data_IF_544999108639
#
_entry.id   IF_544999108639
#
_cell.length_a   1.000
_cell.length_b   1.000
_cell.length_c   1.000
_cell.angle_alpha   90.00
_cell.angle_beta   90.00
_cell.angle_gamma   90.00
#
_symmetry.space_group_name_H-M   'P 1'
#
loop_
_entity.id
_entity.type
_entity.pdbx_description
1 polymer ?
#
# COMPACT_ATOMS: atom_id res chain seq x y z
N UNK A 1 -85.61 49.85 -11.70
CA UNK A 1 -84.63 50.59 -10.93
C UNK A 1 -83.85 49.60 -10.14
N UNK A 2 -82.56 50.14 -10.65
CA UNK A 2 -81.60 49.98 -9.63
C UNK A 2 -80.75 48.41 -9.13
N UNK A 3 -80.05 47.96 -9.83
CA UNK A 3 -78.41 48.05 -9.42
C UNK A 3 -78.19 47.33 -7.56
N UNK A 4 -77.04 46.32 -7.80
CA UNK A 4 -76.13 46.67 -7.18
C UNK A 4 -75.72 44.74 -7.10
N UNK A 5 -74.39 44.78 -7.68
CA UNK A 5 -72.97 44.16 -7.68
C UNK A 5 -72.64 42.96 -6.42
N UNK A 6 -72.38 42.09 -6.50
CA UNK A 6 -71.06 41.15 -5.76
C UNK A 6 -70.49 40.60 -6.49
N UNK A 7 -69.51 40.65 -7.17
CA UNK A 7 -68.59 39.92 -7.38
C UNK A 7 -68.18 38.75 -5.95
N UNK A 8 -67.81 37.82 -6.53
CA UNK A 8 -66.33 37.31 -5.52
C UNK A 8 -65.51 36.57 -6.75
N UNK A 9 -64.52 36.89 -5.78
CA UNK A 9 -62.52 36.90 -7.10
C UNK A 9 -62.27 35.88 -5.98
N UNK A 10 -61.47 34.81 -6.77
CA UNK A 10 -60.55 33.72 -6.64
C UNK A 10 -60.13 33.36 -5.85
N UNK A 11 -60.07 31.44 -6.09
CA UNK A 11 -58.63 31.27 -5.64
C UNK A 11 -58.74 29.93 -5.96
N UNK A 12 -57.94 29.35 -7.06
CA UNK A 12 -57.27 28.21 -7.19
C UNK A 12 -56.44 27.97 -6.48
N UNK A 13 -56.54 26.93 -5.71
CA UNK A 13 -54.77 26.14 -4.93
C UNK A 13 -54.10 25.58 -5.88
N UNK A 14 -53.40 26.03 -5.95
CA UNK A 14 -52.24 25.74 -6.66
C UNK A 14 -51.40 24.21 -5.27
N UNK A 15 -51.61 23.11 -5.16
CA UNK A 15 -50.62 22.02 -4.40
C UNK A 15 -49.20 22.06 -4.93
N UNK A 16 -48.54 22.86 -4.10
CA UNK A 16 -47.17 22.24 -4.55
C UNK A 16 -46.76 21.25 -4.15
N UNK A 17 -46.60 19.86 -4.89
CA UNK A 17 -46.05 18.81 -4.52
C UNK A 17 -44.63 18.83 -4.04
N UNK A 18 -43.83 18.92 -2.56
CA UNK A 18 -43.08 19.24 -2.07
C UNK A 18 -42.31 17.30 -2.98
N UNK A 19 -41.21 17.33 -3.77
CA UNK A 19 -40.74 16.08 -4.12
C UNK A 19 -39.46 16.47 -3.10
N UNK A 20 -39.94 15.51 -2.22
CA UNK A 20 -39.00 15.20 -1.14
C UNK A 20 -37.85 14.33 -1.68
N UNK A 21 -36.65 14.79 -2.35
CA UNK A 21 -35.72 14.38 -2.73
C UNK A 21 -35.53 13.12 -1.41
N UNK A 22 -34.99 11.58 -2.12
CA UNK A 22 -34.31 10.91 -1.14
C UNK A 22 -33.35 11.29 -1.17
N UNK A 23 -32.38 10.74 0.06
CA UNK A 23 -31.20 11.24 0.36
C UNK A 23 -30.46 9.85 -0.83
N UNK A 24 -29.95 10.36 -1.82
CA UNK A 24 -28.93 9.50 -2.70
C UNK A 24 -28.45 8.86 -1.62
N UNK A 25 -28.35 7.67 -0.87
CA UNK A 25 -26.96 6.97 0.09
C UNK A 25 -26.00 7.05 -0.81
N UNK A 26 -24.80 7.33 -0.23
CA UNK A 26 -23.82 7.17 -0.70
C UNK A 26 -22.99 5.65 -0.51
N UNK A 27 -23.05 5.00 -1.95
CA UNK A 27 -22.91 3.72 -1.88
C UNK A 27 -21.09 3.82 -0.86
N UNK A 28 -21.33 2.95 0.18
CA UNK A 28 -19.83 2.54 0.43
C UNK A 28 -19.12 1.71 -0.34
N UNK A 29 -18.92 2.38 -1.95
CA UNK A 29 -17.82 1.70 -2.97
C UNK A 29 -16.46 1.21 -1.98
N UNK A 30 -16.15 0.23 -1.67
CA UNK A 30 -15.53 -0.11 -0.82
C UNK A 30 -14.03 -0.19 -2.14
N UNK A 31 -12.76 -0.01 -2.23
CA UNK A 31 -11.72 -0.25 -3.44
C UNK A 31 -11.90 -1.71 -3.54
N UNK A 32 -11.63 -2.11 -4.57
CA UNK A 32 -11.46 -3.39 -5.41
C UNK A 32 -9.89 -3.31 -5.62
N UNK A 33 -8.85 -3.75 -5.37
CA UNK A 33 -8.21 -4.13 -5.50
C UNK A 33 -7.30 -5.13 -5.77
N UNK A 34 -8.38 -5.93 -6.08
CA UNK A 34 -8.23 -7.46 -6.81
C UNK A 34 -7.43 -7.26 -8.05
N UNK A 35 -6.53 -8.57 -8.24
CA UNK A 35 -5.52 -8.58 -9.52
C UNK A 35 -4.13 -9.02 -8.84
N UNK A 36 -3.15 -9.04 -10.30
CA UNK A 36 -2.21 -9.58 -10.09
C UNK A 36 -1.52 -7.76 -10.95
N UNK A 37 -0.56 -7.44 -10.24
CA UNK A 37 0.53 -6.50 -10.13
C UNK A 37 1.89 -6.56 -10.30
N UNK A 38 2.65 -5.83 -11.49
CA UNK A 38 4.10 -6.24 -11.54
C UNK A 38 4.42 -4.86 -12.60
N UNK A 39 6.16 -4.76 -12.15
CA UNK A 39 6.60 -3.20 -12.83
C UNK A 39 5.99 -1.85 -12.63
N UNK A 40 6.41 -0.94 -11.66
CA UNK A 40 6.16 0.66 -12.19
C UNK A 40 6.67 1.24 -13.27
N UNK A 41 5.79 1.11 -14.08
CA UNK A 41 6.58 2.20 -15.10
C UNK A 41 6.68 3.90 -14.69
N UNK A 42 7.64 4.59 -15.11
CA UNK A 42 7.58 5.50 -15.88
C UNK A 42 6.81 5.66 -16.99
N UNK A 43 5.35 5.94 -16.41
CA UNK A 43 4.26 6.34 -17.48
C UNK A 43 4.75 7.12 -18.52
N UNK A 44 4.53 7.43 -19.99
CA UNK A 44 4.74 8.21 -20.89
C UNK A 44 3.63 9.17 -20.57
N UNK A 45 4.48 10.60 -20.31
CA UNK A 45 3.94 11.63 -19.57
C UNK A 45 2.85 12.39 -20.82
N UNK A 46 1.32 12.60 -20.44
CA UNK A 46 0.94 13.28 -21.10
C UNK A 46 1.10 14.09 -21.11
N UNK A 47 0.63 14.96 -22.90
CA UNK A 47 0.67 16.16 -23.17
C UNK A 47 0.53 17.34 -21.90
N UNK A 48 2.19 17.79 -21.55
CA UNK A 48 2.32 18.85 -21.10
C UNK A 48 2.92 18.60 -20.09
N UNK A 49 2.66 17.08 -18.79
CA UNK A 49 3.78 16.93 -18.12
C UNK A 49 4.87 16.98 -18.74
N UNK A 50 5.59 17.50 -17.38
CA UNK A 50 7.33 17.41 -17.29
C UNK A 50 7.93 16.72 -16.59
N UNK A 51 9.14 15.98 -17.42
CA UNK A 51 9.74 14.74 -16.78
C UNK A 51 10.07 15.00 -14.89
N UNK A 52 9.54 13.92 -13.95
CA UNK A 52 10.16 14.55 -12.65
C UNK A 52 11.48 14.37 -12.97
N UNK A 53 12.45 15.21 -12.35
CA UNK A 53 13.79 15.24 -11.93
C UNK A 53 14.04 13.71 -11.78
N UNK A 54 14.97 13.29 -12.37
CA UNK A 54 16.18 11.64 -12.92
C UNK A 54 16.05 11.48 -11.16
N UNK A 55 15.89 11.22 -10.32
CA UNK A 55 15.76 10.01 -8.74
C UNK A 55 16.88 8.60 -8.96
N UNK A 56 17.73 8.66 -8.81
CA UNK A 56 19.41 8.12 -9.45
C UNK A 56 18.82 6.93 -9.46
N UNK A 57 19.64 6.11 -10.08
CA UNK A 57 19.75 4.76 -10.40
C UNK A 57 19.10 3.84 -9.81
N UNK A 58 18.70 3.73 -8.64
CA UNK A 58 18.36 2.89 -7.14
C UNK A 58 16.72 2.28 -7.58
N UNK A 59 15.89 2.84 -8.64
CA UNK A 59 14.86 2.69 -8.40
C UNK A 59 14.07 2.94 -10.34
N UNK A 60 15.58 2.55 -11.57
CA UNK A 60 14.63 2.28 -12.70
C UNK A 60 13.78 0.70 -12.90
N UNK A 61 12.78 0.79 -12.80
CA UNK A 61 11.81 -0.36 -13.16
C UNK A 61 11.48 -0.92 -12.20
N UNK A 62 11.70 -0.50 -10.82
CA UNK A 62 10.86 -0.81 -9.33
C UNK A 62 9.86 0.02 -9.26
N UNK A 63 9.09 0.91 -10.15
CA UNK A 63 8.23 1.69 -9.42
C UNK A 63 8.26 2.58 -7.95
N UNK A 64 9.44 2.13 -7.57
CA UNK A 64 9.87 2.99 -6.45
C UNK A 64 10.34 4.90 -6.41
N UNK A 65 9.48 5.36 -5.75
CA UNK A 65 9.58 7.19 -6.02
C UNK A 65 9.69 6.90 -4.62
N UNK A 66 10.75 7.44 -4.00
CA UNK A 66 11.44 8.26 -3.33
C UNK A 66 12.74 8.39 -2.42
N UNK A 67 13.14 9.73 -1.39
CA UNK A 67 14.71 9.66 -1.42
C UNK A 67 15.23 8.59 -0.40
N UNK A 68 16.66 8.19 -0.14
CA UNK A 68 16.93 6.88 1.16
C UNK A 68 16.40 7.71 2.40
N UNK A 69 16.40 6.59 3.41
CA UNK A 69 15.84 7.21 4.83
C UNK A 69 17.26 7.73 5.11
N UNK A 70 16.91 8.55 6.27
CA UNK A 70 18.28 9.29 7.33
C UNK A 70 17.92 8.11 8.09
N UNK A 71 19.04 7.49 8.38
CA UNK A 71 20.01 6.43 9.10
C UNK A 71 20.53 7.48 9.83
N UNK A 72 20.24 7.29 11.51
CA UNK A 72 20.42 7.50 12.74
C UNK A 72 22.53 6.65 12.81
N UNK A 73 23.28 7.62 13.48
CA UNK A 73 24.63 7.52 13.99
C UNK A 73 24.32 5.69 14.15
N UNK A 74 23.65 5.10 15.27
CA UNK A 74 23.73 3.49 15.28
C UNK A 74 23.58 2.50 14.04
N UNK A 75 22.47 2.92 13.33
CA UNK A 75 22.50 2.30 11.91
C UNK A 75 23.40 2.08 11.10
N UNK A 76 24.32 4.00 11.04
CA UNK A 76 25.34 3.91 10.15
C UNK A 76 26.88 3.15 10.71
N UNK A 77 27.18 3.54 11.88
CA UNK A 77 27.87 2.17 12.49
C UNK A 77 27.84 1.06 12.30
N UNK A 78 26.17 0.38 12.25
CA UNK A 78 25.86 -1.10 11.97
C UNK A 78 26.56 -1.39 10.20
N UNK A 79 25.64 -0.03 9.79
CA UNK A 79 26.04 -0.36 8.18
C UNK A 79 27.74 -0.56 7.95
N UNK A 80 28.26 -0.03 8.57
CA UNK A 80 29.75 0.12 7.97
C UNK A 80 30.44 -1.15 8.53
N UNK A 81 29.77 -2.07 9.39
CA UNK A 81 30.32 -3.10 9.80
C UNK A 81 29.34 -4.09 9.18
N UNK A 82 28.58 -4.31 8.24
CA UNK A 82 27.65 -5.39 7.76
C UNK A 82 28.71 -6.49 6.87
N UNK A 83 28.69 -7.74 7.09
CA UNK A 83 28.63 -8.70 6.31
C UNK A 83 27.71 -9.10 5.58
N UNK A 84 28.03 -9.05 4.01
CA UNK A 84 27.26 -9.66 3.27
C UNK A 84 26.63 -11.40 3.29
N UNK A 85 27.49 -12.12 4.29
CA UNK A 85 27.30 -13.34 4.71
C UNK A 85 25.92 -13.11 5.94
N UNK A 86 25.24 -12.10 6.13
CA UNK A 86 24.85 -11.66 7.52
C UNK A 86 23.03 -11.54 6.61
N UNK A 87 23.35 -11.54 5.66
CA UNK A 87 22.00 -11.49 5.01
C UNK A 87 20.75 -12.61 4.66
N UNK A 88 20.11 -12.84 5.44
CA UNK A 88 18.67 -14.08 5.82
C UNK A 88 18.55 -14.52 4.36
N UNK A 89 18.64 -13.65 3.20
CA UNK A 89 18.42 -14.55 2.07
C UNK A 89 19.32 -15.14 1.40
N UNK A 90 20.88 -14.94 1.57
CA UNK A 90 21.81 -15.99 1.35
C UNK A 90 22.04 -17.32 2.08
N UNK A 91 20.95 -17.45 3.09
CA UNK A 91 20.72 -18.50 4.17
C UNK A 91 19.46 -19.30 3.24
N UNK A 92 18.03 -18.75 2.06
CA UNK A 92 17.25 -19.08 2.04
C UNK A 92 16.29 -18.88 3.27
N UNK A 93 16.62 -17.63 3.72
CA UNK A 93 15.67 -16.84 4.93
C UNK A 93 15.13 -16.35 4.60
N UNK A 94 13.65 -15.80 4.90
CA UNK A 94 12.68 -14.76 4.50
C UNK A 94 13.70 -13.76 5.10
N UNK A 95 13.58 -12.37 3.99
CA UNK A 95 14.42 -11.53 4.02
C UNK A 95 14.13 -10.18 5.07
N UNK A 96 12.72 -10.42 5.54
CA UNK A 96 11.91 -9.61 6.31
C UNK A 96 10.68 -8.62 5.41
N UNK A 97 9.94 -8.27 5.96
CA UNK A 97 8.71 -7.52 5.51
C UNK A 97 8.99 -6.33 4.38
N UNK A 98 9.79 -5.39 4.77
CA UNK A 98 10.48 -3.91 4.23
C UNK A 98 10.57 -4.52 2.68
N UNK A 99 11.92 -5.72 2.87
CA UNK A 99 12.41 -6.12 1.81
C UNK A 99 11.02 -6.66 0.62
N UNK A 100 10.15 -7.40 1.19
CA UNK A 100 9.07 -7.91 0.58
C UNK A 100 8.29 -7.12 -0.19
N UNK A 101 7.98 -6.54 0.24
CA UNK A 101 6.68 -5.40 0.26
C UNK A 101 7.44 -4.45 -1.11
N UNK A 102 8.55 -3.91 -1.13
CA UNK A 102 9.35 -3.68 -1.94
C UNK A 102 10.32 -4.22 -3.19
N UNK A 103 9.52 -5.73 -3.18
CA UNK A 103 9.78 -6.23 -4.02
C UNK A 103 9.96 -6.36 -5.99
N UNK A 104 10.77 -6.33 -6.41
CA UNK A 104 10.42 -6.18 -8.16
C UNK A 104 9.40 -6.94 -8.63
N UNK A 105 9.30 -8.20 -7.92
CA UNK A 105 8.24 -9.64 -8.41
C UNK A 105 6.61 -9.10 -8.17
N UNK A 106 6.26 -9.70 -9.22
CA UNK A 106 4.71 -9.64 -9.41
C UNK A 106 4.03 -9.67 -8.04
N UNK A 107 3.18 -9.12 -7.42
CA UNK A 107 1.92 -9.73 -6.26
C UNK A 107 0.74 -9.11 -6.73
N UNK A 108 0.00 -10.70 -5.45
CA UNK A 108 -1.76 -11.04 -6.50
C UNK A 108 -2.18 -10.23 -4.83
N UNK A 109 -3.45 -9.86 -4.98
CA UNK A 109 -3.70 -8.81 -4.03
C UNK A 109 -5.53 -9.61 -4.32
N UNK A 110 -6.16 -10.39 -3.42
CA UNK A 110 -7.36 -10.77 -3.85
C UNK A 110 -8.16 -10.65 -2.13
N UNK A 111 -9.41 -10.54 -2.19
CA UNK A 111 -10.43 -10.62 -0.96
C UNK A 111 -10.90 -11.18 -0.45
N UNK A 112 -10.61 -11.94 0.65
CA UNK A 112 -11.25 -13.01 1.27
C UNK A 112 -12.20 -13.00 2.46
N UNK A 113 -13.36 -11.95 2.23
CA UNK A 113 -14.36 -12.23 3.38
C UNK A 113 -13.91 -10.55 4.25
N UNK A 114 -13.07 -10.80 5.16
CA UNK A 114 -12.50 -10.01 6.16
C UNK A 114 -10.92 -10.00 6.52
N UNK A 115 -10.66 -10.69 4.84
CA UNK A 115 -9.18 -11.13 5.11
C UNK A 115 -8.79 -10.42 3.78
N UNK A 116 -8.04 -9.40 3.37
CA UNK A 116 -6.91 -9.10 2.01
C UNK A 116 -5.88 -9.94 1.88
N UNK A 117 -5.97 -11.25 1.31
CA UNK A 117 -4.36 -11.57 0.78
C UNK A 117 -3.53 -10.61 -0.19
N UNK A 118 -2.35 -10.86 -0.07
CA UNK A 118 -1.51 -10.41 -0.54
C UNK A 118 -0.59 -11.53 -0.53
N UNK A 119 -0.31 -12.17 -1.96
CA UNK A 119 0.49 -12.93 -2.37
C UNK A 119 2.02 -12.59 -3.24
N UNK A 120 3.42 -12.44 -2.44
CA UNK A 120 4.49 -12.24 -3.76
C UNK A 120 5.27 -13.44 -3.90
N UNK A 121 5.60 -13.29 -5.52
CA UNK A 121 6.07 -14.19 -6.44
C UNK A 121 7.19 -14.69 -5.44
N UNK A 122 8.05 -13.41 -5.12
CA UNK A 122 9.43 -13.66 -4.41
C UNK A 122 9.19 -14.50 -3.04
N UNK A 123 10.20 -15.58 -2.92
CA UNK A 123 9.51 -16.18 -1.56
C UNK A 123 8.41 -16.73 -1.45
N UNK A 124 7.38 -17.14 -2.52
CA UNK A 124 6.34 -17.48 -2.22
C UNK A 124 5.45 -16.86 -1.61
N UNK A 125 5.54 -16.08 -0.56
CA UNK A 125 5.15 -15.39 0.58
C UNK A 125 3.55 -14.75 0.31
N UNK A 126 2.66 -15.28 1.20
CA UNK A 126 1.38 -15.04 1.93
C UNK A 126 1.09 -14.07 3.17
N UNK A 127 0.76 -13.37 2.59
CA UNK A 127 0.55 -11.90 3.69
C UNK A 127 -0.84 -11.92 4.10
N UNK A 128 -1.50 -12.29 4.98
CA UNK A 128 -3.23 -11.61 5.48
C UNK A 128 -2.98 -10.49 6.15
N UNK A 129 -3.51 -9.60 5.47
CA UNK A 129 -4.61 -8.69 6.53
C UNK A 129 -5.53 -8.30 6.78
N UNK A 130 -6.03 -8.52 7.98
CA UNK A 130 -6.82 -8.67 8.83
C UNK A 130 -7.87 -7.35 8.40
N UNK A 131 -9.04 -7.09 7.92
CA UNK A 131 -9.92 -6.65 8.10
C UNK A 131 -10.60 -5.94 9.43
N UNK A 132 -10.54 -4.90 10.15
CA UNK A 132 -11.26 -4.29 11.53
C UNK A 132 -10.97 -5.27 12.66
N UNK A 133 -9.93 -6.02 12.40
CA UNK A 133 -9.73 -6.67 13.66
C UNK A 133 -8.70 -6.40 14.26
N UNK A 134 -8.19 -5.77 15.17
CA UNK A 134 -6.83 -5.57 15.82
C UNK A 134 -6.39 -6.57 16.06
N UNK A 135 -5.01 -7.16 15.96
CA UNK A 135 -4.19 -8.25 16.21
C UNK A 135 -4.38 -8.69 18.04
N UNK A 136 -4.28 -9.41 18.73
CA UNK A 136 -4.35 -9.72 19.97
C UNK A 136 -3.41 -9.28 20.44
N UNK A 137 -2.99 -8.93 21.77
CA UNK A 137 -1.58 -8.11 22.49
C UNK A 137 -0.58 -9.28 22.45
N UNK A 138 0.48 -9.10 22.27
CA UNK A 138 1.92 -9.82 22.72
C UNK A 138 1.71 -10.93 21.27
N UNK A 139 1.60 -10.92 20.30
CA UNK A 139 2.44 -11.72 19.52
C UNK A 139 3.85 -12.00 19.16
N UNK A 140 3.83 -13.09 18.95
CA UNK A 140 5.06 -13.56 18.43
C UNK A 140 5.87 -12.86 17.39
N UNK A 141 6.85 -11.87 17.16
CA UNK A 141 7.43 -11.55 16.00
C UNK A 141 7.58 -12.48 15.02
N UNK A 142 7.38 -12.36 13.63
CA UNK A 142 7.69 -13.43 12.56
C UNK A 142 8.57 -12.36 11.54
N UNK A 143 9.10 -13.08 10.29
CA UNK A 143 9.36 -11.95 9.26
C UNK A 143 8.81 -11.17 8.58
N UNK A 144 7.19 -11.63 8.41
CA UNK A 144 6.15 -10.60 7.61
C UNK A 144 5.56 -9.94 9.07
N UNK A 145 5.73 -9.97 10.23
CA UNK A 145 4.77 -10.04 11.19
C UNK A 145 3.68 -9.67 11.18
N UNK A 146 2.20 -9.02 11.77
CA UNK A 146 1.19 -9.16 11.47
C UNK A 146 0.35 -8.21 11.39
N UNK A 147 -0.56 -7.65 9.90
CA UNK A 147 -0.85 -7.05 9.29
C UNK A 147 -2.43 -6.55 9.68
N UNK A 148 -2.58 -5.34 9.57
CA UNK A 148 -4.27 -5.17 9.89
C UNK A 148 -4.20 -4.36 9.24
N UNK A 149 -5.69 -4.27 8.45
CA UNK A 149 -6.79 -3.37 7.54
C UNK A 149 -7.77 -2.27 7.94
N UNK A 150 -7.36 -1.35 7.11
CA UNK A 150 -8.71 -0.73 7.18
C UNK A 150 -9.41 0.11 5.99
N UNK A 151 -10.48 -0.38 5.51
CA UNK A 151 -11.17 0.36 4.24
C UNK A 151 -11.22 1.84 4.66
N UNK A 152 -11.12 2.85 3.77
CA UNK A 152 -11.10 4.36 4.01
C UNK A 152 -11.33 4.65 2.18
N UNK A 153 -12.95 4.68 1.89
CA UNK A 153 -13.71 4.83 0.56
C UNK A 153 -12.71 4.03 -0.90
N UNK A 154 -12.06 4.86 -0.81
CA UNK A 154 -11.31 4.38 -2.31
C UNK A 154 -9.67 3.68 -1.67
N UNK A 155 -9.58 3.57 -0.91
CA UNK A 155 -8.30 2.96 -0.03
C UNK A 155 -7.75 1.88 1.23
N UNK A 156 -7.18 1.36 0.71
CA UNK A 156 -6.63 0.12 1.71
C UNK A 156 -5.75 0.59 2.91
N UNK A 157 -6.11 0.68 4.02
CA UNK A 157 -4.61 1.30 4.64
C UNK A 157 -4.19 0.29 5.48
N UNK A 158 -3.02 -0.40 5.35
CA UNK A 158 -2.60 -1.48 6.28
C UNK A 158 -1.45 -0.67 7.55
N UNK A 159 -1.63 -1.50 8.37
CA UNK A 159 -0.35 -1.53 9.54
C UNK A 159 -0.27 -2.77 9.71
N UNK A 160 1.50 -2.32 10.08
CA UNK A 160 1.84 -3.81 10.49
C UNK A 160 3.36 -3.55 11.20
N UNK A 161 2.75 -4.39 12.66
CA UNK A 161 3.77 -4.43 13.68
C UNK A 161 4.50 -5.75 13.90
N UNK A 162 4.94 -6.03 14.78
CA UNK A 162 5.75 -7.14 15.35
C UNK A 162 6.32 -7.85 14.36
N UNK A 163 7.18 -7.30 13.16
CA UNK A 163 7.67 -7.89 12.00
C UNK A 163 9.18 -8.13 12.79
N UNK A 164 10.01 -9.06 12.02
CA UNK A 164 11.27 -8.91 12.45
C UNK A 164 12.38 -8.18 11.88
N UNK A 165 13.83 -8.29 12.38
CA UNK A 165 14.78 -7.43 11.40
C UNK A 165 14.86 -8.24 10.58
N UNK A 166 14.73 -6.62 9.29
CA UNK A 166 15.21 -7.75 8.03
C UNK A 166 16.18 -6.66 7.54
N UNK A 167 16.78 -7.14 5.81
CA UNK A 167 17.54 -6.26 5.07
C UNK A 167 17.06 -5.53 4.19
N UNK A 168 16.55 -4.43 4.21
CA UNK A 168 16.03 -3.49 3.25
C UNK A 168 17.22 -3.32 2.36
N UNK A 169 16.74 -3.27 1.18
CA UNK A 169 18.04 -2.95 -0.55
C UNK A 169 17.37 -1.73 -1.27
N UNK A 170 15.77 -1.34 -1.29
CA UNK A 170 15.43 -0.68 -1.90
C UNK A 170 15.73 0.39 -1.28
N UNK A 171 15.82 1.72 -2.66
CA UNK A 171 16.16 2.98 -2.05
C UNK A 171 17.42 3.37 -0.95
N UNK A 172 18.09 2.19 -0.53
CA UNK A 172 19.20 2.42 0.19
C UNK A 172 19.05 1.24 1.04
N UNK A 173 20.51 0.83 1.85
CA UNK A 173 21.40 -0.57 1.98
C UNK A 173 21.20 -0.41 3.84
N UNK A 174 19.98 -0.94 4.43
CA UNK A 174 20.05 -1.00 6.33
C UNK A 174 18.78 -1.90 6.03
N UNK A 175 19.37 -2.28 7.60
CA UNK A 175 18.83 -3.55 8.63
C UNK A 175 17.72 -2.66 9.21
N UNK A 176 16.29 -3.08 9.18
CA UNK A 176 15.51 -2.51 10.22
C UNK A 176 15.50 -3.19 11.47
N UNK A 177 14.91 -2.17 12.61
CA UNK A 177 15.35 -2.53 14.25
C UNK A 177 14.01 -2.93 14.54
N UNK A 178 14.35 -3.39 15.84
CA UNK A 178 12.99 -4.03 16.57
C UNK A 178 12.42 -3.20 17.11
N UNK A 179 10.65 -3.46 16.82
CA UNK A 179 9.49 -2.91 17.45
C UNK A 179 9.38 -1.49 15.97
N UNK A 180 10.28 -1.77 15.17
CA UNK A 180 9.64 -0.97 13.80
C UNK A 180 7.73 -1.47 13.22
N UNK A 181 7.72 -0.24 12.41
CA UNK A 181 6.49 0.00 12.04
C UNK A 181 6.10 0.47 10.70
N UNK A 182 5.55 -0.41 10.24
CA UNK A 182 4.98 0.13 8.57
C UNK A 182 3.32 0.43 8.39
N UNK A 183 3.35 1.80 8.07
CA UNK A 183 2.04 1.75 7.32
C UNK A 183 2.33 2.16 6.10
N UNK A 184 1.12 1.17 5.27
CA UNK A 184 0.87 1.55 3.93
C UNK A 184 -0.12 2.05 3.62
N UNK A 185 -0.62 2.70 2.27
CA UNK A 185 -1.72 2.87 1.88
C UNK A 185 -2.17 2.85 0.42
N UNK A 186 -2.86 1.78 0.23
CA UNK A 186 -2.96 0.90 -1.46
C UNK A 186 -4.32 2.31 -2.10
N UNK A 187 -4.05 2.21 -3.37
CA UNK A 187 -5.19 2.97 -4.13
C UNK A 187 -4.87 2.44 -5.32
N UNK A 188 -5.97 2.88 -6.25
CA UNK A 188 -5.44 2.79 -7.40
C UNK A 188 -5.63 4.09 -8.26
N UNK A 189 -4.68 4.09 -9.09
CA UNK A 189 -4.52 5.97 -10.24
C UNK A 189 -6.23 5.96 -11.26
N UNK A 190 -6.85 6.55 -11.81
CA UNK A 190 -6.93 6.40 -12.94
C UNK A 190 -6.86 5.87 -14.06
N UNK A 191 -5.62 5.75 -14.39
CA UNK A 191 -5.10 4.52 -15.17
C UNK A 191 -4.95 3.10 -15.00
N UNK A 192 -5.65 2.83 -13.18
CA UNK A 192 -5.79 2.11 -13.04
C UNK A 192 -4.65 1.06 -12.55
N UNK A 193 -3.39 2.04 -12.67
CA UNK A 193 -2.38 1.53 -11.53
C UNK A 193 -2.83 1.28 -9.88
N UNK A 194 -2.08 0.31 -9.34
CA UNK A 194 -1.75 0.39 -8.38
C UNK A 194 -0.78 1.04 -7.74
N UNK A 195 -1.04 1.76 -6.60
CA UNK A 195 -0.26 2.70 -5.64
C UNK A 195 -0.34 2.45 -4.56
N UNK A 196 0.97 2.22 -4.01
CA UNK A 196 1.13 1.93 -2.25
C UNK A 196 2.14 3.37 -2.04
N UNK A 197 1.71 4.26 -1.17
CA UNK A 197 2.36 5.15 -0.12
C UNK A 197 2.83 4.13 1.28
N UNK A 198 4.11 4.39 1.67
CA UNK A 198 4.50 3.51 2.90
C UNK A 198 5.13 4.70 3.69
N UNK A 199 4.93 4.64 4.79
CA UNK A 199 5.66 5.16 5.75
C UNK A 199 6.18 3.88 6.90
N UNK A 200 7.45 4.09 6.79
CA UNK A 200 8.41 3.00 8.31
C UNK A 200 8.63 4.01 9.50
N UNK A 201 8.65 3.68 10.61
CA UNK A 201 8.64 4.39 11.65
C UNK A 201 9.80 3.08 12.17
N UNK A 202 10.90 3.32 12.28
CA UNK A 202 11.75 2.88 13.12
C UNK A 202 12.98 3.84 13.92
N UNK A 203 12.87 3.94 15.16
CA UNK A 203 13.35 4.53 15.97
C UNK A 203 14.84 4.12 16.20
N UNK A 204 14.91 2.86 16.57
CA UNK A 204 16.44 1.78 16.66
C UNK A 204 17.48 2.48 15.36
N UNK A 205 16.55 2.11 14.07
CA UNK A 205 17.84 2.49 12.79
C UNK A 205 17.27 3.86 12.20
N UNK A 206 16.33 5.01 12.01
CA UNK A 206 15.98 5.94 12.14
C UNK A 206 16.24 7.46 12.43
N UNK A 207 16.23 8.20 11.96
CA UNK A 207 16.47 9.46 12.46
C UNK A 207 14.83 10.03 12.55
N UNK A 208 14.21 9.85 11.65
CA UNK A 208 13.01 10.08 10.78
C UNK A 208 12.60 9.18 10.51
N UNK A 209 11.21 8.89 10.34
CA UNK A 209 10.02 8.25 9.17
C UNK A 209 10.58 8.23 7.94
N UNK A 210 10.41 7.40 7.57
CA UNK A 210 11.05 6.90 5.96
C UNK A 210 9.89 6.77 5.13
N UNK A 211 9.74 7.65 4.41
CA UNK A 211 8.56 7.54 3.22
C UNK A 211 9.08 7.73 1.95
N UNK A 212 7.96 6.33 1.10
CA UNK A 212 8.32 6.96 -0.02
C UNK A 212 6.61 5.98 -0.73
N UNK A 213 6.51 6.30 -1.98
CA UNK A 213 5.53 5.60 -2.77
C UNK A 213 6.50 4.45 -3.93
N UNK A 214 5.37 3.14 -4.42
CA UNK A 214 5.45 2.09 -5.08
C UNK A 214 4.17 2.56 -5.75
N UNK A 215 4.38 2.00 -7.34
CA UNK A 215 3.86 1.91 -8.29
C UNK A 215 3.61 0.13 -9.05
N UNK A 216 2.61 -0.36 -9.69
CA UNK A 216 2.97 -1.41 -10.06
C UNK A 216 1.57 -0.77 -11.58
N UNK A 217 2.15 -1.73 -12.83
CA UNK A 217 0.48 -2.02 -13.48
C UNK A 217 -0.06 -3.42 -12.94
N UNK A 218 -0.98 -3.47 -13.88
CA UNK A 218 -2.13 -4.39 -14.04
C UNK A 218 -0.95 -5.56 -14.47
N UNK A 219 -1.33 -6.63 -14.26
CA UNK A 219 -0.43 -7.74 -14.93
C UNK A 219 -1.22 -8.90 -15.66
N UNK A 220 -1.38 -9.84 -16.21
CA UNK A 220 -1.92 -10.31 -17.33
C UNK A 220 -1.77 -11.62 -16.95
N UNK A 221 -0.42 -12.09 -16.12
CA UNK A 221 -0.18 -13.65 -15.99
C UNK A 221 -0.51 -13.76 -14.57
N UNK A 222 -0.08 -15.37 -14.42
CA UNK A 222 -0.01 -15.86 -13.30
C UNK A 222 1.61 -15.40 -12.36
N UNK A 223 1.25 -15.81 -11.25
CA UNK A 223 2.98 -16.06 -10.20
C UNK A 223 3.32 -17.19 -10.60
N UNK A 224 4.60 -17.11 -10.42
CA UNK A 224 5.76 -18.29 -11.07
C UNK A 224 5.64 -18.68 -9.35
N UNK A 225 5.67 -20.17 -9.49
CA UNK A 225 6.64 -20.94 -8.16
C UNK A 225 7.98 -20.12 -7.78
N UNK A 226 8.10 -20.08 -6.24
CA UNK A 226 9.87 -19.49 -6.19
C UNK A 226 9.98 -20.94 -5.29
N UNK A 227 11.10 -21.10 -5.54
CA UNK A 227 12.59 -22.35 -4.37
C UNK A 227 13.71 -21.65 -4.17
N UNK A 228 13.98 -21.55 -2.58
CA UNK A 228 15.03 -20.79 -2.49
C UNK A 228 15.97 -22.26 -2.17
N UNK A 229 16.95 -22.60 -3.31
CA UNK A 229 17.57 -24.20 -3.05
C UNK A 229 19.05 -23.49 -2.52
N UNK A 230 19.37 -23.79 -1.23
CA UNK A 230 20.78 -24.11 -0.96
C UNK A 230 21.45 -24.62 -1.41
N UNK A 231 22.95 -24.13 -2.62
CA UNK A 231 24.12 -24.80 -3.12
C UNK A 231 24.82 -25.22 -2.86
N UNK A 232 25.74 -25.47 -2.60
CA UNK A 232 26.93 -25.57 -1.97
C UNK A 232 28.13 -25.37 -2.93
N UNK A 233 28.93 -23.90 -2.65
CA UNK A 233 29.75 -23.27 -3.49
C UNK A 233 30.58 -24.49 -3.78
N UNK A 234 30.58 -25.25 -4.99
CA UNK A 234 31.91 -25.49 -5.60
C UNK A 234 33.37 -24.70 -5.65
#
# INVERSE_FOLDING_TARGET
>A
MNELSRARTLAAGVMAALLVGAPVGAQDATVDLTGIWWQGAPVPLLPGESEPPAMGMGGMGMGIMGSPPALNDHAQTLMANFDPADDPAVRCEQPGLVRQVLSPYPVEIEYRGDTVSIRYEEWEVERLVQLDTPPPDGHETSPMGHSMGELDQEKLLVRTTGFSPGLNMSQGFFWTGEGASLLETYSLTERGQLVMDMELTDPVMLSEPWRLQKIWNPFDQELLTFDCILRERL
#
